data_IF_270660578098
#
_entry.id   IF_270660578098
#
_cell.length_a   1.000
_cell.length_b   1.000
_cell.length_c   1.000
_cell.angle_alpha   90.00
_cell.angle_beta   90.00
_cell.angle_gamma   90.00
#
_symmetry.space_group_name_H-M   'P 1'
#
loop_
_entity.id
_entity.type
_entity.pdbx_description
1 polymer ?
#
# COMPACT_ATOMS: atom_id res chain seq x y z
N UNK A 1 27.63 42.39 5.16
CA UNK A 1 27.30 41.95 6.16
C UNK A 1 26.41 43.22 6.62
N UNK A 2 24.86 42.69 6.81
CA UNK A 2 24.26 43.47 7.48
C UNK A 2 23.23 41.95 8.40
N UNK A 3 23.53 42.26 9.25
CA UNK A 3 22.52 41.82 10.74
C UNK A 3 21.49 41.39 10.71
N UNK A 4 20.63 40.77 10.43
CA UNK A 4 19.21 40.30 10.36
C UNK A 4 18.56 39.19 11.49
N UNK A 5 18.76 40.02 13.18
CA UNK A 5 18.69 39.47 14.23
C UNK A 5 16.73 39.84 14.49
N UNK A 6 16.27 38.65 14.16
CA UNK A 6 14.62 38.38 14.47
C UNK A 6 14.48 38.01 16.11
N UNK A 7 13.87 38.92 16.57
CA UNK A 7 13.29 38.75 17.90
C UNK A 7 12.07 38.92 18.21
N UNK A 8 11.89 37.12 18.14
CA UNK A 8 10.41 37.00 18.75
C UNK A 8 9.92 37.07 20.08
N UNK A 9 8.88 37.48 20.23
CA UNK A 9 7.74 38.16 21.26
C UNK A 9 7.53 36.65 21.90
N UNK A 10 7.23 37.24 23.45
CA UNK A 10 6.71 35.83 24.14
C UNK A 10 5.27 35.47 24.11
N UNK A 11 5.13 34.31 24.03
CA UNK A 11 4.04 33.93 23.66
C UNK A 11 2.83 33.70 25.40
N UNK A 12 2.10 34.86 25.30
CA UNK A 12 1.21 34.44 26.94
C UNK A 12 0.40 33.42 26.66
N UNK A 13 0.36 32.67 27.85
CA UNK A 13 -1.12 31.63 27.83
C UNK A 13 -1.82 32.42 28.44
N UNK A 14 -3.29 31.81 27.67
CA UNK A 14 -4.75 32.22 28.35
C UNK A 14 -4.47 31.45 29.95
N UNK A 15 -5.33 31.97 30.58
CA UNK A 15 -5.35 31.08 32.11
C UNK A 15 -7.36 30.98 31.71
N UNK A 16 -6.72 29.28 32.06
CA UNK A 16 -7.69 28.32 32.89
C UNK A 16 -8.95 28.87 33.72
N UNK A 17 -10.13 29.21 33.17
CA UNK A 17 -10.95 29.60 34.44
C UNK A 17 -12.30 28.32 33.96
N UNK A 18 -13.17 27.73 35.15
CA UNK A 18 -14.27 27.13 34.76
C UNK A 18 -14.65 26.30 34.83
N UNK A 19 -14.49 25.31 35.72
CA UNK A 19 -15.21 23.49 35.82
C UNK A 19 -17.01 23.77 34.58
N UNK A 20 -16.93 22.68 34.05
CA UNK A 20 -18.08 22.42 33.54
C UNK A 20 -17.90 20.63 33.72
N UNK A 21 -18.34 19.99 34.37
CA UNK A 21 -18.51 18.41 34.50
C UNK A 21 -19.06 18.06 33.64
N UNK A 22 -18.61 17.19 32.87
CA UNK A 22 -19.24 16.43 31.57
C UNK A 22 -20.14 14.90 32.24
N UNK A 23 -21.25 14.21 31.93
CA UNK A 23 -21.49 13.15 32.41
C UNK A 23 -21.01 11.80 31.86
N UNK A 24 -20.32 10.90 32.82
CA UNK A 24 -19.41 9.73 32.50
C UNK A 24 -20.55 8.75 32.06
N UNK A 25 -20.28 8.00 30.78
CA UNK A 25 -19.74 6.80 30.29
C UNK A 25 -19.63 6.45 28.76
N UNK A 26 -18.31 6.71 28.51
CA UNK A 26 -17.43 6.15 27.61
C UNK A 26 -16.84 4.92 28.37
N UNK A 27 -17.40 4.04 28.06
CA UNK A 27 -16.32 2.44 27.93
C UNK A 27 -15.07 2.98 27.55
N UNK A 28 -14.19 2.82 28.67
CA UNK A 28 -12.48 3.12 27.56
C UNK A 28 -12.09 2.36 26.83
N UNK A 29 -12.08 2.05 25.26
CA UNK A 29 -11.88 1.11 24.62
C UNK A 29 -10.15 0.96 25.10
N UNK A 30 -9.95 -0.15 25.56
CA UNK A 30 -8.56 -0.49 25.72
C UNK A 30 -7.76 -1.11 24.79
N UNK A 31 -7.00 -0.39 24.30
CA UNK A 31 -6.54 -1.13 23.03
C UNK A 31 -5.69 -2.55 23.52
N UNK A 32 -6.03 -3.35 22.46
CA UNK A 32 -5.91 -4.26 22.76
C UNK A 32 -4.40 -5.35 22.59
N UNK A 33 -3.37 -5.93 23.33
CA UNK A 33 -2.41 -6.60 23.38
C UNK A 33 -1.70 -7.46 22.25
N UNK A 34 -2.89 -7.64 21.75
CA UNK A 34 -2.59 -9.19 20.97
C UNK A 34 -3.58 -8.85 19.67
N UNK A 35 -2.73 -9.05 18.34
CA UNK A 35 -3.64 -8.88 17.20
C UNK A 35 -4.79 -9.91 17.53
N UNK A 36 -6.18 -8.91 17.36
CA UNK A 36 -7.28 -9.80 17.07
C UNK A 36 -7.53 -10.19 15.21
N UNK A 37 -6.29 -9.81 14.30
CA UNK A 37 -6.94 -10.07 13.09
C UNK A 37 -6.85 -11.50 12.80
N UNK A 38 -8.28 -11.88 11.89
CA UNK A 38 -8.20 -13.00 11.43
C UNK A 38 -8.36 -12.93 9.79
N UNK A 39 -7.44 -13.93 8.94
CA UNK A 39 -7.64 -13.91 7.44
C UNK A 39 -9.15 -14.32 6.97
N UNK A 40 -9.36 -14.97 7.39
CA UNK A 40 -10.62 -15.70 6.78
C UNK A 40 -11.52 -16.11 8.26
N UNK A 41 -13.21 -15.83 8.14
CA UNK A 41 -13.97 -15.97 9.02
C UNK A 41 -13.79 -17.62 9.84
N UNK A 42 -12.97 -18.67 8.80
CA UNK A 42 -13.02 -19.64 9.63
C UNK A 42 -11.41 -19.84 10.39
N UNK A 43 -10.37 -18.90 9.93
CA UNK A 43 -9.21 -18.71 10.44
C UNK A 43 -8.97 -18.59 12.12
N UNK A 44 -7.84 -19.16 12.39
CA UNK A 44 -7.57 -18.16 14.43
C UNK A 44 -6.89 -16.79 13.77
N UNK A 45 -7.67 -16.13 15.40
CA UNK A 45 -6.52 -15.04 15.19
C UNK A 45 -5.09 -14.81 15.28
N UNK A 46 -5.00 -13.52 14.46
CA UNK A 46 -3.43 -14.15 14.51
C UNK A 46 -2.51 -13.84 15.79
N UNK A 47 -2.68 -13.48 17.01
CA UNK A 47 -2.25 -13.82 18.70
C UNK A 47 -1.29 -12.74 18.55
N UNK A 48 -0.53 -12.08 17.35
CA UNK A 48 0.51 -11.83 17.52
C UNK A 48 0.81 -10.34 18.44
N UNK A 49 1.43 -10.22 19.31
CA UNK A 49 1.37 -8.92 20.65
C UNK A 49 1.90 -7.87 19.57
N UNK A 50 0.99 -6.56 19.88
CA UNK A 50 1.33 -5.37 19.29
C UNK A 50 2.09 -4.58 19.94
N UNK A 51 2.69 -4.43 21.13
CA UNK A 51 3.54 -3.87 21.74
C UNK A 51 4.98 -4.73 22.51
N UNK A 52 6.40 -4.23 22.37
CA UNK A 52 7.15 -5.19 22.78
C UNK A 52 7.14 -5.16 24.51
N UNK A 53 7.14 -6.57 24.87
CA UNK A 53 7.55 -7.00 26.36
C UNK A 53 8.42 -6.54 26.76
N UNK A 54 8.64 -5.66 28.15
CA UNK A 54 9.79 -4.97 28.45
C UNK A 54 10.85 -6.30 29.16
N UNK A 55 11.44 -6.63 28.11
CA UNK A 55 12.84 -7.40 28.98
C UNK A 55 13.53 -6.37 28.08
N UNK A 56 14.57 -6.11 28.88
CA UNK A 56 15.81 -5.30 28.35
C UNK A 56 15.86 -3.84 27.87
N UNK A 57 15.25 -2.70 29.32
CA UNK A 57 15.53 -1.53 29.35
C UNK A 57 16.92 -1.46 29.06
N UNK A 58 17.67 -1.06 28.19
CA UNK A 58 18.87 -0.81 28.24
C UNK A 58 19.52 -0.06 26.73
N UNK A 59 19.70 0.96 26.71
CA UNK A 59 19.77 2.01 25.42
C UNK A 59 18.42 2.15 24.99
N UNK A 60 18.43 3.85 25.05
CA UNK A 60 17.45 4.41 23.84
C UNK A 60 18.26 4.92 22.90
N UNK A 61 18.69 3.86 22.15
CA UNK A 61 19.29 4.44 20.45
C UNK A 61 18.80 3.22 19.30
N UNK A 62 17.50 3.64 18.90
CA UNK A 62 17.38 3.27 17.24
C UNK A 62 15.92 3.30 17.15
N UNK A 63 15.57 4.34 16.77
CA UNK A 63 14.38 4.45 15.56
C UNK A 63 14.81 4.73 14.27
N UNK A 64 14.33 3.50 13.10
CA UNK A 64 14.47 3.19 11.78
C UNK A 64 15.62 2.08 11.99
N UNK A 65 15.80 1.46 12.65
CA UNK A 65 16.78 0.11 12.53
C UNK A 65 16.75 -0.58 13.70
N UNK A 66 16.22 -1.97 13.43
CA UNK A 66 16.42 -2.84 14.56
C UNK A 66 17.51 -3.59 13.97
N UNK A 67 18.35 -3.38 14.84
CA UNK A 67 19.98 -4.19 14.92
C UNK A 67 19.34 -5.11 15.61
N UNK A 68 20.51 -6.60 14.88
CA UNK A 68 20.42 -7.95 15.43
C UNK A 68 21.04 -8.13 16.86
N UNK A 69 20.29 -8.55 17.59
CA UNK A 69 21.31 -9.11 18.79
C UNK A 69 21.95 -10.69 18.39
N UNK A 70 22.87 -10.73 18.91
CA UNK A 70 23.71 -11.97 19.34
C UNK A 70 23.31 -13.06 20.29
N UNK A 71 23.42 -14.47 20.65
CA UNK A 71 22.56 -15.48 21.41
C UNK A 71 23.67 -15.12 22.54
N UNK A 72 23.11 -15.06 23.65
CA UNK A 72 23.10 -15.62 24.52
C UNK A 72 24.32 -15.63 25.99
N UNK A 73 24.27 -14.75 27.24
CA UNK A 73 24.64 -15.81 28.69
C UNK A 73 24.21 -15.33 29.61
N UNK A 74 23.71 -16.37 30.39
CA UNK A 74 22.36 -15.95 31.50
C UNK A 74 23.60 -15.18 32.54
N UNK A 75 22.75 -13.95 33.44
CA UNK A 75 22.71 -14.20 34.91
C UNK A 75 21.27 -13.38 35.57
N UNK A 76 21.07 -14.00 36.51
CA UNK A 76 19.84 -13.64 37.44
C UNK A 76 20.56 -12.01 38.01
N UNK A 77 19.62 -11.24 38.35
CA UNK A 77 18.89 -10.57 39.13
C UNK A 77 17.99 -9.99 39.63
N UNK A 78 17.68 -9.84 40.35
CA UNK A 78 16.40 -9.49 41.11
C UNK A 78 15.15 -7.98 40.62
N UNK A 79 14.23 -8.80 40.63
CA UNK A 79 13.18 -8.44 41.02
C UNK A 79 13.00 -6.88 41.81
N UNK A 80 13.32 -5.98 41.40
CA UNK A 80 11.99 -4.49 42.41
C UNK A 80 11.78 -3.68 41.10
N UNK A 81 9.72 -4.42 42.02
CA UNK A 81 8.62 -3.98 41.24
C UNK A 81 8.99 -2.76 41.80
N UNK A 82 8.87 -1.98 41.70
CA UNK A 82 8.15 -0.29 41.55
C UNK A 82 6.88 -0.20 40.92
N UNK A 83 5.80 -0.07 41.82
CA UNK A 83 4.35 0.12 41.72
C UNK A 83 4.61 1.73 41.16
N UNK A 84 3.54 1.33 40.13
CA UNK A 84 2.55 2.92 39.82
C UNK A 84 3.14 3.62 38.70
N UNK A 85 4.32 3.28 37.79
CA UNK A 85 4.28 3.52 36.42
C UNK A 85 3.79 2.87 35.29
N UNK A 86 2.21 3.30 34.64
CA UNK A 86 2.00 2.82 32.79
C UNK A 86 3.49 3.28 32.41
N UNK A 87 4.23 1.70 31.89
CA UNK A 87 5.06 1.61 31.28
C UNK A 87 4.80 2.12 29.59
N UNK A 88 5.16 2.88 29.24
CA UNK A 88 5.50 3.07 27.83
C UNK A 88 5.05 1.99 26.82
N UNK A 89 3.83 1.94 26.23
CA UNK A 89 3.93 0.55 25.38
C UNK A 89 4.68 1.34 24.12
N UNK A 90 5.40 0.64 23.55
CA UNK A 90 6.29 0.59 22.76
C UNK A 90 5.79 -0.30 21.68
N UNK A 91 5.68 0.08 20.26
CA UNK A 91 4.70 -0.28 19.24
C UNK A 91 6.14 -1.46 18.68
N UNK A 92 5.96 -2.91 18.39
CA UNK A 92 6.82 -3.41 17.58
C UNK A 92 7.19 -2.89 16.03
N UNK A 93 5.88 -2.78 15.52
CA UNK A 93 6.31 -2.11 13.93
C UNK A 93 5.14 -1.04 13.92
N UNK A 94 5.61 0.18 12.74
CA UNK A 94 4.53 1.41 12.76
C UNK A 94 4.89 1.44 11.40
N UNK A 95 3.86 2.05 10.92
CA UNK A 95 3.18 2.49 9.42
C UNK A 95 2.84 3.86 9.55
N UNK A 96 4.08 4.65 8.82
CA UNK A 96 3.66 5.61 9.05
C UNK A 96 3.07 6.34 7.52
N UNK A 97 1.88 7.09 7.60
CA UNK A 97 0.94 7.51 6.70
C UNK A 97 0.84 8.75 6.77
N UNK A 98 0.49 9.29 5.52
CA UNK A 98 -0.26 11.15 5.42
C UNK A 98 -1.41 11.15 4.58
N UNK A 99 -2.11 11.71 5.47
CA UNK A 99 -3.56 12.01 5.00
C UNK A 99 -3.31 12.58 3.42
N UNK A 100 -4.11 12.30 2.62
CA UNK A 100 -4.40 12.73 1.31
C UNK A 100 -4.91 14.12 1.24
N UNK A 101 -5.94 14.42 1.71
CA UNK A 101 -6.58 15.44 1.74
C UNK A 101 -6.13 16.65 2.27
N UNK A 102 -5.28 16.67 3.47
CA UNK A 102 -4.46 17.46 4.00
C UNK A 102 -3.33 17.84 3.03
N UNK A 103 -2.53 17.11 2.48
CA UNK A 103 -1.45 17.43 1.24
C UNK A 103 -2.19 18.19 0.17
N UNK A 104 -3.54 17.73 -0.61
CA UNK A 104 -4.36 18.50 -1.54
C UNK A 104 -4.58 19.78 -1.16
N UNK A 105 -4.94 20.10 0.31
CA UNK A 105 -5.21 21.58 0.73
C UNK A 105 -3.90 22.28 0.61
N UNK A 106 -2.75 21.71 1.51
CA UNK A 106 -1.53 22.35 1.39
C UNK A 106 -1.03 22.59 -0.32
N UNK A 107 -1.19 21.23 -0.74
CA UNK A 107 -0.47 21.53 -2.44
C UNK A 107 -1.57 22.62 -3.88
N UNK A 108 -2.83 22.89 -3.46
CA UNK A 108 -3.63 23.58 -4.24
C UNK A 108 -3.57 24.94 -3.20
N UNK A 109 -3.04 25.25 -2.13
CA UNK A 109 -2.69 26.72 -1.06
C UNK A 109 -1.09 26.84 -2.27
N UNK A 110 -0.87 26.43 -2.85
CA UNK A 110 0.84 27.18 -3.60
C UNK A 110 -0.15 27.74 -4.87
N UNK A 111 0.22 29.21 -4.82
CA UNK A 111 -0.08 29.91 -5.90
C UNK A 111 0.25 29.23 -7.43
N UNK A 112 1.21 28.76 -7.65
CA UNK A 112 1.63 28.63 -8.70
C UNK A 112 0.68 26.83 -9.72
N UNK A 113 0.06 26.06 -8.42
CA UNK A 113 0.06 24.59 -8.93
C UNK A 113 -1.20 24.99 -9.57
N UNK A 114 -2.01 26.11 -9.13
CA UNK A 114 -3.44 26.03 -10.37
C UNK A 114 -2.94 26.87 -11.71
N UNK A 115 -1.62 27.45 -11.54
CA UNK A 115 -1.51 27.87 -13.08
C UNK A 115 -1.01 27.04 -13.76
N UNK A 116 -0.35 26.03 -13.27
CA UNK A 116 0.88 25.31 -14.09
C UNK A 116 -0.78 23.70 -14.74
N UNK A 117 -1.18 23.89 -13.82
CA UNK A 117 -2.80 22.59 -14.07
C UNK A 117 -3.49 23.37 -15.16
N UNK A 118 -3.21 24.76 -15.71
CA UNK A 118 -4.61 25.36 -16.21
C UNK A 118 -3.32 25.73 -17.67
N UNK A 119 -2.46 25.61 -17.38
CA UNK A 119 -1.08 25.73 -18.50
C UNK A 119 -1.27 24.32 -19.51
N UNK A 120 -1.32 23.14 -18.31
CA UNK A 120 -1.07 22.46 -18.99
C UNK A 120 -1.94 21.37 -19.97
N UNK A 121 -3.24 22.09 -18.71
CA UNK A 121 -4.78 21.62 -19.85
C UNK A 121 -4.84 21.98 -21.30
N UNK A 122 -4.20 23.50 -21.21
CA UNK A 122 -4.55 24.60 -22.52
C UNK A 122 -2.74 23.48 -23.72
N UNK A 123 -1.97 22.97 -23.22
CA UNK A 123 -0.99 22.92 -23.93
C UNK A 123 -1.57 21.28 -24.27
N UNK A 124 -2.30 20.47 -23.73
CA UNK A 124 -2.80 18.72 -23.79
C UNK A 124 -4.03 19.76 -25.00
N UNK A 125 -4.81 20.66 -25.49
CA UNK A 125 -5.72 20.57 -26.06
C UNK A 125 -5.69 21.14 -27.63
N UNK A 126 -3.98 21.80 -27.60
CA UNK A 126 -3.51 22.55 -28.45
C UNK A 126 -2.85 21.01 -29.16
N UNK A 127 -1.94 20.35 -28.17
CA UNK A 127 -1.46 19.10 -28.84
C UNK A 127 -2.09 18.06 -29.12
N UNK A 128 -3.59 18.42 -29.49
CA UNK A 128 -4.27 16.74 -29.91
C UNK A 128 -4.04 16.54 -31.01
N UNK A 129 -2.76 16.27 -31.27
CA UNK A 129 -2.19 15.26 -32.72
C UNK A 129 -2.77 14.02 -32.42
N UNK A 130 -2.39 13.06 -33.62
CA UNK A 130 -2.72 11.57 -33.95
C UNK A 130 -2.04 10.85 -32.86
N UNK A 131 -1.26 11.43 -31.58
CA UNK A 131 -0.12 10.86 -31.04
C UNK A 131 -0.10 11.56 -29.58
N UNK A 132 -0.66 10.45 -28.42
CA UNK A 132 -0.83 11.04 -27.13
C UNK A 132 0.81 10.94 -26.88
N UNK A 133 1.11 12.45 -26.07
CA UNK A 133 2.24 12.88 -25.32
C UNK A 133 2.25 12.39 -23.88
N UNK A 134 0.78 12.82 -23.47
CA UNK A 134 1.03 12.40 -21.88
C UNK A 134 -0.28 11.47 -21.32
N UNK A 135 -0.31 10.76 -20.26
CA UNK A 135 -1.49 10.15 -19.48
C UNK A 135 -2.76 10.76 -19.50
N UNK A 136 -2.24 12.02 -19.27
CA UNK A 136 -3.69 12.70 -19.55
C UNK A 136 -4.41 13.08 -20.86
N UNK A 137 -4.21 12.88 -21.89
CA UNK A 137 -4.64 12.84 -23.53
C UNK A 137 -5.07 10.96 -23.59
N UNK A 138 -4.90 10.09 -22.63
CA UNK A 138 -5.06 8.27 -23.17
C UNK A 138 -6.34 8.52 -22.59
N UNK A 139 -6.89 7.39 -23.15
CA UNK A 139 -8.29 6.81 -23.02
C UNK A 139 -8.93 6.12 -22.05
N UNK A 140 -7.78 5.84 -20.71
CA UNK A 140 -8.30 5.97 -19.44
C UNK A 140 -8.13 7.11 -18.48
N UNK A 141 -7.62 7.95 -19.05
CA UNK A 141 -8.31 9.65 -18.54
C UNK A 141 -9.42 10.28 -18.90
N UNK A 142 -9.39 9.77 -20.10
CA UNK A 142 -10.92 10.50 -20.86
C UNK A 142 -12.22 9.79 -19.85
N UNK A 143 -11.95 8.53 -19.98
CA UNK A 143 -13.03 8.18 -19.58
C UNK A 143 -13.16 7.70 -17.65
N UNK A 144 -12.12 8.78 -17.42
CA UNK A 144 -12.19 8.57 -15.98
C UNK A 144 -12.90 10.24 -15.65
N UNK A 145 -12.51 11.30 -16.82
CA UNK A 145 -13.14 12.49 -16.47
C UNK A 145 -13.78 13.27 -17.61
N UNK A 146 -14.96 12.44 -17.77
CA UNK A 146 -15.48 12.96 -18.87
C UNK A 146 -16.65 14.08 -18.55
N UNK A 147 -16.50 14.82 -19.81
CA UNK A 147 -16.70 16.17 -20.08
C UNK A 147 -17.62 17.21 -19.60
N UNK A 148 -18.87 16.25 -18.64
CA UNK A 148 -20.13 16.96 -18.84
C UNK A 148 -20.18 18.09 -17.21
N UNK A 149 -18.76 17.55 -16.00
CA UNK A 149 -18.64 18.55 -15.36
C UNK A 149 -17.61 19.76 -15.84
N UNK A 150 -16.55 19.77 -16.81
CA UNK A 150 -15.58 20.42 -17.07
C UNK A 150 -16.21 22.05 -17.18
N UNK A 151 -15.36 22.98 -15.65
CA UNK A 151 -15.31 24.34 -15.59
C UNK A 151 -16.32 24.28 -14.47
N UNK A 152 -16.98 22.99 -13.70
CA UNK A 152 -18.20 23.04 -12.83
C UNK A 152 -17.07 22.71 -11.61
N UNK A 153 -15.77 21.91 -11.41
CA UNK A 153 -15.21 21.30 -10.64
C UNK A 153 -13.73 20.39 -11.21
N UNK A 154 -13.04 20.92 -10.34
CA UNK A 154 -11.37 20.93 -10.61
C UNK A 154 -11.29 19.03 -10.19
N UNK A 155 -11.05 18.42 -11.51
CA UNK A 155 -10.88 16.83 -11.52
C UNK A 155 -9.33 16.91 -11.69
N UNK A 156 -8.78 16.19 -10.62
CA UNK A 156 -7.38 16.07 -10.34
C UNK A 156 -7.08 13.94 -10.31
N UNK A 157 -6.54 14.00 -11.07
CA UNK A 157 -5.88 12.66 -11.42
C UNK A 157 -4.84 12.26 -10.60
N UNK A 158 -4.18 11.47 -9.87
CA UNK A 158 -3.25 11.18 -9.25
C UNK A 158 -2.79 9.72 -9.67
N UNK A 159 -1.38 9.32 -9.77
CA UNK A 159 -0.22 8.11 -9.99
C UNK A 159 -0.14 7.88 -8.38
N UNK A 160 -0.13 7.01 -7.89
CA UNK A 160 0.38 6.19 -6.98
C UNK A 160 1.30 5.12 -7.28
N UNK A 161 2.50 5.53 -6.94
CA UNK A 161 3.71 4.84 -6.86
C UNK A 161 4.01 3.59 -5.79
N UNK A 162 4.26 2.23 -5.96
CA UNK A 162 4.84 1.29 -4.78
C UNK A 162 5.90 0.76 -5.09
N UNK A 163 7.36 0.62 -4.45
CA UNK A 163 7.96 -0.46 -4.61
C UNK A 163 8.69 -0.49 -2.78
N UNK A 164 9.42 -1.67 -2.65
CA UNK A 164 9.85 -2.09 -1.98
C UNK A 164 11.53 -1.69 -2.63
N UNK A 165 12.36 -1.62 -1.02
CA UNK A 165 14.03 -1.20 -1.37
C UNK A 165 15.03 -2.00 -0.21
N UNK A 166 15.99 -2.03 -0.12
CA UNK A 166 16.39 -2.08 1.24
C UNK A 166 17.81 -0.65 1.71
N UNK A 167 16.79 -0.22 2.62
CA UNK A 167 17.40 0.94 3.54
C UNK A 167 18.81 0.41 3.60
N UNK A 168 19.70 -0.64 3.67
CA UNK A 168 21.13 -0.66 4.05
C UNK A 168 21.89 -1.11 2.66
N UNK A 169 21.20 -0.66 1.49
CA UNK A 169 21.44 -1.02 0.33
C UNK A 169 22.12 -2.16 -0.20
N UNK A 170 22.04 -2.33 -1.82
CA UNK A 170 22.19 -4.04 -2.08
C UNK A 170 23.81 -4.35 -1.79
N UNK A 171 24.04 -4.94 -0.69
CA UNK A 171 25.54 -5.21 -0.86
C UNK A 171 25.30 -7.01 -0.95
N UNK A 172 25.82 -8.11 -1.79
CA UNK A 172 25.85 -9.33 -1.45
C UNK A 172 25.49 -10.03 -0.52
N UNK A 173 26.83 -9.35 0.60
CA UNK A 173 26.71 -10.27 1.90
C UNK A 173 26.04 -9.34 3.37
N UNK A 174 25.40 -8.38 2.68
CA UNK A 174 24.44 -7.21 3.78
C UNK A 174 23.06 -7.72 4.14
N UNK A 175 22.18 -7.78 4.89
CA UNK A 175 21.25 -8.09 5.12
C UNK A 175 20.58 -7.36 4.62
N UNK A 176 19.55 -8.10 4.38
CA UNK A 176 18.40 -7.76 3.03
C UNK A 176 16.94 -7.57 4.32
N UNK A 177 17.12 -6.40 4.31
CA UNK A 177 15.79 -6.01 4.45
C UNK A 177 14.97 -5.38 3.62
N UNK A 178 13.43 -4.99 3.69
CA UNK A 178 12.66 -4.28 2.58
C UNK A 178 11.55 -3.58 3.62
N UNK A 179 11.95 -2.01 3.17
CA UNK A 179 11.10 -1.46 3.50
C UNK A 179 10.06 -0.78 2.20
N UNK A 180 9.12 -0.42 1.89
CA UNK A 180 7.94 0.33 1.40
C UNK A 180 7.95 1.43 0.97
N UNK A 181 7.87 2.49 0.21
CA UNK A 181 7.06 3.51 -0.48
C UNK A 181 5.95 3.87 -0.94
N UNK A 182 5.18 4.04 -0.38
CA UNK A 182 3.84 4.58 -1.32
C UNK A 182 3.91 6.35 -1.35
N UNK A 183 3.36 6.72 -2.65
CA UNK A 183 3.97 8.05 -2.96
C UNK A 183 2.75 8.31 -4.07
N UNK A 184 1.88 9.54 -4.17
CA UNK A 184 1.31 9.87 -4.59
C UNK A 184 1.47 11.31 -5.88
N UNK A 185 1.34 11.56 -7.21
CA UNK A 185 2.00 12.42 -7.84
C UNK A 185 0.98 13.03 -8.42
N UNK A 186 0.55 14.34 -9.05
CA UNK A 186 -0.31 14.83 -9.32
C UNK A 186 -0.40 14.57 -10.99
N UNK A 187 -1.27 14.21 -11.67
CA UNK A 187 -1.25 14.05 -13.51
C UNK A 187 -1.17 14.97 -14.46
N UNK A 188 -2.43 16.43 -13.27
CA UNK A 188 -2.54 17.21 -13.85
C UNK A 188 -1.21 18.67 -14.10
N UNK A 189 -0.10 18.40 -13.35
CA UNK A 189 1.33 18.95 -13.63
C UNK A 189 1.90 18.77 -14.74
N UNK A 190 2.43 19.83 -15.97
CA UNK A 190 3.49 19.25 -16.73
C UNK A 190 4.45 18.08 -16.73
N UNK A 191 4.81 17.03 -17.59
CA UNK A 191 5.55 16.21 -16.99
C UNK A 191 7.27 16.53 -16.23
N UNK A 192 7.31 17.57 -16.24
CA UNK A 192 8.84 17.53 -16.02
C UNK A 192 8.48 18.11 -14.14
N UNK A 193 7.20 18.37 -13.87
CA UNK A 193 6.84 18.94 -12.54
C UNK A 193 5.99 17.50 -11.88
N UNK A 194 5.68 16.79 -12.45
CA UNK A 194 4.65 15.90 -12.20
C UNK A 194 5.73 15.03 -10.53
N UNK A 195 6.86 14.77 -11.07
CA UNK A 195 7.45 13.86 -9.97
C UNK A 195 8.55 14.71 -9.13
N UNK A 196 8.55 16.23 -9.22
CA UNK A 196 9.29 16.87 -8.42
C UNK A 196 9.40 16.60 -6.87
N UNK A 197 9.86 16.30 -6.22
CA UNK A 197 10.06 15.93 -4.74
C UNK A 197 9.01 16.89 -3.97
N UNK A 198 8.96 18.55 -4.67
CA UNK A 198 8.25 19.49 -3.53
C UNK A 198 7.00 19.29 -4.18
N UNK A 199 6.30 18.65 -4.80
CA UNK A 199 4.95 18.13 -5.32
C UNK A 199 4.39 16.74 -4.90
N UNK A 200 5.78 15.91 -5.00
CA UNK A 200 5.08 14.73 -4.18
C UNK A 200 4.71 14.22 -2.90
N UNK A 201 3.60 13.53 -2.48
CA UNK A 201 2.75 13.04 -1.25
C UNK A 201 3.45 11.75 -1.13
N UNK A 202 4.36 11.91 0.14
CA UNK A 202 4.22 10.91 0.54
C UNK A 202 3.64 10.49 1.24
N UNK A 203 2.42 9.41 1.08
CA UNK A 203 1.39 8.89 1.45
C UNK A 203 1.46 7.67 2.35
N UNK A 204 3.01 6.92 2.10
CA UNK A 204 2.88 6.35 3.29
C UNK A 204 4.35 5.19 3.19
N UNK A 205 4.86 4.95 4.64
CA UNK A 205 6.05 4.22 4.82
C UNK A 205 5.95 3.06 5.15
N UNK A 206 5.74 1.82 4.59
CA UNK A 206 5.96 0.39 4.92
C UNK A 206 7.11 -0.78 5.59
N UNK A 207 6.90 -0.40 7.11
CA UNK A 207 8.22 -0.40 7.89
C UNK A 207 9.00 -1.90 7.71
N UNK A 208 10.08 -1.79 7.31
CA UNK A 208 10.68 -2.83 7.55
C UNK A 208 10.52 -4.21 8.71
N UNK A 209 11.21 -5.13 8.66
CA UNK A 209 12.09 -5.96 7.90
C UNK A 209 11.41 -6.90 6.60
N UNK A 210 10.46 -6.77 6.68
CA UNK A 210 9.97 -7.29 5.52
C UNK A 210 9.15 -6.94 4.63
N UNK A 211 9.23 -7.56 3.28
CA UNK A 211 7.66 -7.25 2.33
C UNK A 211 6.52 -7.59 2.99
N UNK A 212 5.33 -6.86 2.72
CA UNK A 212 3.77 -7.22 3.46
C UNK A 212 3.67 -8.01 2.73
N UNK A 213 2.71 -9.02 3.03
CA UNK A 213 1.77 -10.09 2.86
C UNK A 213 1.15 -9.39 1.74
N UNK A 214 0.34 -10.39 0.33
CA UNK A 214 -0.89 -10.39 -0.06
C UNK A 214 -1.83 -9.72 1.03
N UNK A 215 -2.04 -10.20 1.94
CA UNK A 215 -3.23 -10.01 3.03
C UNK A 215 -2.82 -8.60 4.03
N UNK A 216 -1.31 -8.62 3.81
CA UNK A 216 -1.08 -7.26 4.90
C UNK A 216 -1.49 -6.11 4.29
N UNK A 217 -0.77 -5.82 3.30
CA UNK A 217 -0.71 -5.12 2.07
C UNK A 217 -2.11 -4.27 1.79
N UNK A 218 -3.25 -5.15 1.36
CA UNK A 218 -4.15 -4.79 1.40
C UNK A 218 -4.87 -4.31 2.59
N UNK A 219 -4.45 -4.61 4.05
CA UNK A 219 -5.17 -3.80 5.29
C UNK A 219 -4.32 -2.12 5.49
N UNK A 220 -2.90 -2.42 4.50
CA UNK A 220 -2.24 -1.19 4.96
C UNK A 220 -2.79 -0.20 3.81
N UNK A 221 -3.19 -0.72 2.60
CA UNK A 221 -3.91 0.24 1.52
C UNK A 221 -5.50 0.68 1.99
N UNK A 222 -5.82 0.15 2.78
CA UNK A 222 -7.24 0.43 3.33
C UNK A 222 -7.61 1.72 3.61
N UNK A 223 -6.85 2.64 4.43
CA UNK A 223 -6.91 3.80 5.29
C UNK A 223 -6.94 4.78 3.95
N UNK A 224 -5.87 4.77 2.69
CA UNK A 224 -5.50 5.34 1.92
C UNK A 224 -6.66 5.00 0.73
N UNK A 225 -6.94 4.17 0.17
CA UNK A 225 -8.24 4.37 -0.28
C UNK A 225 -9.89 4.16 0.12
N UNK A 226 -9.76 4.22 1.12
CA UNK A 226 -11.19 4.87 1.84
C UNK A 226 -10.96 6.78 2.03
N UNK A 227 -9.43 6.98 1.67
CA UNK A 227 -9.73 8.59 1.48
C UNK A 227 -9.52 8.86 0.10
N UNK A 228 -9.32 7.98 -1.02
CA UNK A 228 -9.53 8.41 -2.36
C UNK A 228 -10.93 8.29 -2.77
N UNK A 229 -11.75 7.48 -1.94
CA UNK A 229 -13.29 6.89 -2.36
C UNK A 229 -13.77 7.75 -1.86
N UNK A 230 -13.70 9.00 -0.95
CA UNK A 230 -14.15 10.12 -0.19
C UNK A 230 -13.79 11.09 -0.97
N UNK A 231 -12.58 10.96 -1.57
CA UNK A 231 -12.22 12.50 -2.77
C UNK A 231 -12.76 12.12 -3.63
N UNK A 232 -13.18 10.90 -4.23
CA UNK A 232 -14.13 11.09 -5.47
C UNK A 232 -15.69 11.65 -5.46
N UNK A 233 -15.97 11.45 -4.23
CA UNK A 233 -17.32 12.08 -4.31
C UNK A 233 -17.39 13.70 -4.52
N UNK A 234 -16.18 14.30 -4.13
CA UNK A 234 -15.43 15.77 -4.41
C UNK A 234 -15.63 16.19 -2.98
N UNK A 235 -14.78 17.10 -2.71
CA UNK A 235 -14.54 17.82 -1.34
C UNK A 235 -14.33 19.55 -2.07
N UNK A 236 -15.15 20.57 -1.24
CA UNK A 236 -14.49 21.92 -1.43
C UNK A 236 -13.26 22.24 -0.42
N UNK A 237 -12.73 22.69 -1.23
CA UNK A 237 -11.27 23.40 -0.84
C UNK A 237 -10.64 24.52 -1.25
N UNK A 238 -10.59 25.52 -0.23
CA UNK A 238 -10.05 26.83 -0.83
C UNK A 238 -8.77 26.87 -1.20
N UNK A 239 -8.77 28.11 -2.33
CA UNK A 239 -7.47 27.94 -3.26
C UNK A 239 -7.49 29.74 -3.13
N UNK A 240 -6.00 29.86 -3.43
CA UNK A 240 -6.03 31.03 -4.19
C UNK A 240 -6.86 31.66 -5.42
N UNK A 241 -6.89 30.67 -5.85
CA UNK A 241 -7.86 31.08 -7.18
C UNK A 241 -9.43 31.37 -6.84
N UNK A 242 -9.75 30.34 -6.35
CA UNK A 242 -11.14 30.38 -5.57
C UNK A 242 -11.27 30.51 -3.80
N UNK A 243 -10.95 31.67 -3.20
CA UNK A 243 -11.05 32.01 -1.58
C UNK A 243 -12.54 31.53 -1.26
N UNK A 244 -14.06 30.96 -1.95
CA UNK A 244 -14.64 30.77 -1.67
C UNK A 244 -14.95 29.40 -1.60
N UNK A 245 -14.12 28.75 -1.86
CA UNK A 245 -13.95 26.85 -2.26
C UNK A 245 -13.88 27.14 -3.43
N UNK A 246 -13.51 25.40 -3.95
CA UNK A 246 -13.66 24.85 -5.26
C UNK A 246 -13.81 23.51 -5.08
N UNK A 247 -15.04 22.91 -5.79
CA UNK A 247 -14.77 21.10 -5.29
C UNK A 247 -14.16 20.88 -6.30
N UNK A 248 -13.57 20.17 -5.45
CA UNK A 248 -12.28 19.19 -6.09
C UNK A 248 -12.63 18.22 -6.23
N UNK A 249 -12.48 17.00 -6.94
CA UNK A 249 -12.85 15.47 -7.21
C UNK A 249 -11.24 14.77 -7.76
N UNK A 250 -11.05 13.98 -6.73
CA UNK A 250 -9.84 12.76 -7.11
C UNK A 250 -10.34 11.59 -7.39
N UNK A 251 -9.57 11.23 -8.62
CA UNK A 251 -9.34 9.56 -9.19
C UNK A 251 -7.76 9.29 -9.43
N UNK A 252 -7.40 8.13 -8.75
CA UNK A 252 -6.47 7.57 -8.71
C UNK A 252 -6.58 7.06 -10.51
N UNK A 253 -5.42 7.40 -11.35
CA UNK A 253 -5.34 7.36 -12.94
C UNK A 253 -4.76 5.87 -12.67
N UNK A 254 -3.65 5.84 -12.33
CA UNK A 254 -2.94 4.46 -12.31
C UNK A 254 -2.06 4.69 -11.53
N UNK A 255 -1.78 2.99 -11.31
CA UNK A 255 -0.48 2.11 -10.43
C UNK A 255 1.02 1.93 -10.77
N UNK A 256 1.64 2.24 -10.43
CA UNK A 256 3.41 2.26 -10.96
C UNK A 256 4.14 1.27 -9.94
N UNK A 257 4.83 0.73 -10.47
CA UNK A 257 5.74 0.39 -9.39
C UNK A 257 6.26 -0.75 -10.66
N UNK A 258 7.72 -1.41 -10.20
CA UNK A 258 8.14 -3.08 -10.48
C UNK A 258 6.91 -3.68 -10.55
N UNK A 259 7.38 -5.18 -11.89
CA UNK A 259 6.02 -6.03 -11.78
C UNK A 259 5.67 -6.81 -10.71
N UNK A 260 6.41 -7.17 -9.84
CA UNK A 260 6.29 -7.79 -8.14
C UNK A 260 5.32 -6.64 -7.45
N UNK A 261 5.62 -5.75 -7.35
CA UNK A 261 5.09 -4.89 -6.57
C UNK A 261 3.26 -4.17 -7.10
N UNK A 262 3.25 -3.83 -8.59
CA UNK A 262 2.45 -3.78 -9.28
C UNK A 262 1.49 -4.74 -9.01
N UNK A 263 1.53 -6.51 -9.34
CA UNK A 263 1.15 -7.01 -9.04
C UNK A 263 0.28 -7.76 -7.48
N UNK A 264 1.44 -7.71 -6.96
CA UNK A 264 1.11 -7.65 -5.30
C UNK A 264 0.20 -6.85 -4.50
N UNK A 265 0.34 -5.47 -5.35
CA UNK A 265 -1.06 -4.44 -4.97
C UNK A 265 -2.07 -4.37 -5.43
N UNK A 266 -2.26 -4.78 -6.89
CA UNK A 266 -3.68 -4.74 -7.88
C UNK A 266 -4.17 -6.41 -7.64
N UNK A 267 -3.41 -7.50 -6.52
CA UNK A 267 -4.31 -8.28 -6.42
C UNK A 267 -4.07 -9.75 -7.65
N UNK A 268 -3.00 -9.32 -8.57
CA UNK A 268 -2.34 -10.51 -9.49
C UNK A 268 -1.59 -11.60 -8.75
N UNK A 269 -1.02 -12.69 -9.54
CA UNK A 269 0.10 -13.31 -8.91
C UNK A 269 1.13 -12.99 -9.54
N UNK A 270 2.33 -13.59 -8.70
CA UNK A 270 3.85 -13.03 -9.66
C UNK A 270 3.78 -13.66 -10.88
N UNK A 271 4.98 -12.34 -11.57
CA UNK A 271 5.34 -12.72 -12.47
C UNK A 271 6.18 -14.27 -12.96
N UNK A 272 5.85 -15.64 -12.19
CA UNK A 272 6.57 -16.71 -11.58
C UNK A 272 5.49 -17.43 -12.29
N UNK A 273 3.95 -17.40 -11.80
CA UNK A 273 2.86 -18.24 -11.84
C UNK A 273 2.21 -18.69 -13.35
N UNK A 274 1.32 -19.74 -12.84
CA UNK A 274 0.88 -19.66 -14.69
C UNK A 274 0.00 -19.17 -14.99
N UNK A 275 -0.69 -17.98 -14.30
CA UNK A 275 -1.03 -16.62 -14.77
C UNK A 275 -0.14 -15.73 -14.05
N UNK A 276 0.32 -15.01 -15.69
CA UNK A 276 1.55 -13.96 -14.83
C UNK A 276 1.21 -12.85 -15.47
N UNK A 277 0.64 -12.70 -16.33
CA UNK A 277 0.24 -11.20 -16.99
C UNK A 277 -0.51 -10.68 -16.44
N UNK A 278 -1.10 -9.04 -16.46
CA UNK A 278 -2.22 -8.91 -15.56
C UNK A 278 -2.71 -8.15 -16.97
N UNK A 279 -2.29 -8.71 -18.31
CA UNK A 279 -3.49 -7.96 -19.31
C UNK A 279 -3.70 -8.97 -20.52
N UNK A 280 -3.31 -10.24 -20.04
CA UNK A 280 -3.80 -11.10 -20.98
C UNK A 280 -3.66 -12.79 -20.28
N UNK A 281 -4.45 -13.70 -21.29
CA UNK A 281 -4.87 -14.46 -20.11
C UNK A 281 -4.41 -16.28 -20.53
N UNK A 282 -3.42 -15.61 -21.60
CA UNK A 282 -1.79 -17.20 -21.76
C UNK A 282 -1.28 -17.77 -20.48
N UNK A 283 -1.40 -18.82 -20.59
CA UNK A 283 -0.51 -19.35 -19.32
C UNK A 283 1.07 -19.36 -19.72
N UNK A 284 1.68 -19.89 -18.54
CA UNK A 284 3.46 -19.46 -18.23
C UNK A 284 4.05 -20.75 -19.68
N UNK A 285 3.26 -21.87 -19.95
CA UNK A 285 3.50 -23.10 -20.48
C UNK A 285 3.48 -21.96 -21.97
N UNK A 286 2.40 -21.81 -22.19
CA UNK A 286 1.94 -21.63 -23.61
C UNK A 286 2.65 -19.95 -24.15
N UNK A 287 3.61 -19.06 -23.92
CA UNK A 287 4.23 -18.45 -23.51
C UNK A 287 4.81 -17.82 -24.79
N UNK A 288 5.05 -18.98 -25.45
CA UNK A 288 5.61 -19.04 -27.36
C UNK A 288 4.68 -18.47 -28.20
N UNK A 289 3.29 -18.74 -28.08
CA UNK A 289 2.00 -18.62 -28.59
C UNK A 289 1.36 -16.82 -28.35
N UNK A 290 2.42 -16.32 -27.52
CA UNK A 290 1.95 -14.84 -27.36
C UNK A 290 2.19 -14.02 -29.23
N UNK A 291 0.61 -14.00 -28.95
CA UNK A 291 0.27 -12.81 -30.22
C UNK A 291 -0.45 -11.35 -29.72
N UNK A 292 0.24 -10.11 -30.65
CA UNK A 292 -0.72 -9.33 -30.13
C UNK A 292 -2.30 -9.15 -30.10
N UNK A 293 -2.78 -8.83 -28.80
CA UNK A 293 -4.14 -9.30 -28.75
C UNK A 293 -5.03 -8.16 -27.94
N UNK A 294 -6.45 -8.28 -27.95
CA UNK A 294 -6.97 -7.47 -26.66
C UNK A 294 -6.45 -7.82 -25.49
N UNK A 295 -6.39 -6.85 -24.43
CA UNK A 295 -6.50 -6.96 -22.71
C UNK A 295 -7.89 -8.26 -22.80
N UNK A 296 -7.32 -8.44 -21.08
CA UNK A 296 -8.02 -9.35 -20.74
C UNK A 296 -9.25 -8.16 -19.96
N UNK A 297 -10.63 -8.37 -20.22
CA UNK A 297 -11.81 -7.56 -19.44
C UNK A 297 -11.62 -7.26 -18.31
N UNK A 298 -11.26 -5.78 -17.53
CA UNK A 298 -11.38 -5.33 -16.26
C UNK A 298 -12.82 -6.11 -15.15
N UNK A 299 -14.15 -6.45 -16.28
CA UNK A 299 -14.95 -7.06 -15.18
C UNK A 299 -14.76 -8.23 -15.13
N UNK A 300 -14.27 -9.31 -15.61
CA UNK A 300 -13.52 -10.95 -15.57
C UNK A 300 -12.62 -10.62 -14.23
N UNK A 301 -11.52 -9.81 -14.54
CA UNK A 301 -10.69 -9.55 -13.29
C UNK A 301 -11.16 -9.56 -11.78
N UNK A 302 -12.30 -8.35 -11.99
CA UNK A 302 -13.46 -8.21 -10.73
C UNK A 302 -14.03 -9.45 -10.15
N UNK A 303 -14.95 -10.02 -11.44
CA UNK A 303 -15.61 -11.28 -10.77
C UNK A 303 -14.69 -12.23 -10.13
N UNK A 304 -13.04 -12.21 -10.71
CA UNK A 304 -12.77 -13.31 -10.04
C UNK A 304 -11.88 -13.08 -8.73
N UNK A 305 -12.40 -12.08 -8.48
CA UNK A 305 -11.54 -11.11 -7.41
C UNK A 305 -12.50 -11.25 -6.11
N UNK A 306 -13.34 -10.35 -6.59
CA UNK A 306 -15.15 -11.29 -5.53
C UNK A 306 -14.87 -12.28 -5.30
N UNK A 307 -14.78 -13.20 -6.27
CA UNK A 307 -15.05 -14.87 -5.67
C UNK A 307 -13.59 -14.97 -5.27
N UNK A 308 -12.49 -15.08 -5.06
CA UNK A 308 -11.16 -14.89 -4.15
C UNK A 308 -12.07 -14.42 -2.84
N UNK A 309 -12.48 -13.46 -2.64
CA UNK A 309 -12.70 -12.43 -1.26
C UNK A 309 -14.31 -13.53 -0.96
N UNK A 310 -14.94 -13.76 -1.89
CA UNK A 310 -15.91 -14.67 -0.63
C UNK A 310 -15.50 -16.18 -0.19
N UNK A 311 -14.46 -16.66 -0.52
CA UNK A 311 -14.12 -17.92 -0.25
C UNK A 311 -13.73 -17.56 0.82
N UNK A 312 -14.49 -19.10 1.75
CA UNK A 312 -13.91 -18.70 3.55
C UNK A 312 -13.01 -19.30 4.10
N UNK A 313 -11.99 -20.07 3.20
CA UNK A 313 -10.93 -20.68 4.05
C UNK A 313 -9.21 -19.95 3.10
N UNK A 314 -8.62 -20.24 3.72
CA UNK A 314 -7.18 -19.77 2.92
C UNK A 314 -6.83 -20.78 1.68
N UNK A 315 -7.10 -22.07 2.21
CA UNK A 315 -6.95 -23.14 0.99
C UNK A 315 -8.27 -22.79 -0.42
N UNK A 316 -8.78 -22.77 -0.11
CA UNK A 316 -9.83 -22.12 -1.59
C UNK A 316 -9.35 -20.88 -1.97
N UNK A 317 -9.19 -20.10 -1.40
CA UNK A 317 -8.93 -18.71 -1.82
C UNK A 317 -7.56 -18.53 -3.01
N UNK A 318 -6.39 -19.61 -2.20
CA UNK A 318 -5.25 -20.24 -3.22
C UNK A 318 -5.76 -20.66 -4.28
N UNK A 319 -6.50 -21.71 -3.99
CA UNK A 319 -7.22 -22.51 -5.54
C UNK A 319 -7.75 -22.20 -6.35
N UNK A 320 -8.54 -20.66 -6.08
CA UNK A 320 -8.77 -19.89 -6.74
C UNK A 320 -7.71 -19.40 -8.00
N UNK A 321 -7.21 -18.43 -7.15
CA UNK A 321 -5.73 -17.71 -7.36
C UNK A 321 -4.90 -18.25 -8.27
N UNK A 322 -4.60 -19.66 -8.09
CA UNK A 322 -3.77 -20.74 -8.84
C UNK A 322 -4.71 -20.84 -10.49
N UNK A 323 -5.72 -20.59 -10.00
CA UNK A 323 -6.76 -20.92 -11.63
C UNK A 323 -7.05 -19.55 -11.90
N UNK A 324 -7.10 -18.29 -11.22
CA UNK A 324 -7.33 -17.38 -12.86
C UNK A 324 -6.63 -16.84 -12.68
N UNK A 325 -5.06 -16.33 -11.89
CA UNK A 325 -4.33 -15.31 -11.64
C UNK A 325 -4.35 -14.07 -10.64
N UNK A 326 -5.36 -14.47 -9.79
CA UNK A 326 -6.06 -12.99 -9.63
C UNK A 326 -6.86 -13.37 -7.75
N UNK A 327 -6.54 -12.02 -6.90
CA UNK A 327 -6.80 -11.99 -5.95
C UNK A 327 -7.47 -10.54 -5.46
N UNK A 328 -8.16 -10.33 -4.38
CA UNK A 328 -8.99 -9.17 -3.77
C UNK A 328 -7.46 -8.36 -3.86
N UNK A 329 -7.97 -7.09 -4.12
CA UNK A 329 -7.25 -6.12 -4.37
C UNK A 329 -8.07 -4.84 -3.40
N UNK A 330 -7.36 -4.01 -2.41
CA UNK A 330 -8.35 -2.87 -1.82
C UNK A 330 -8.25 -1.89 -2.89
N UNK A 331 -7.60 -1.81 -3.87
CA UNK A 331 -7.94 -0.30 -5.16
C UNK A 331 -9.82 -1.26 -5.91
N UNK A 332 -10.07 -2.14 -5.59
CA UNK A 332 -10.93 -2.88 -6.70
C UNK A 332 -12.44 -2.23 -5.60
N UNK A 333 -12.32 -1.68 -4.65
CA UNK A 333 -13.39 -0.79 -3.80
C UNK A 333 -13.55 0.64 -3.92
N UNK A 334 -12.67 0.84 -5.05
CA UNK A 334 -12.55 2.42 -5.77
C UNK A 334 -13.89 1.79 -6.98
N UNK A 335 -15.19 3.10 -6.86
CA UNK A 335 -15.82 2.37 -8.46
C UNK A 335 -15.42 2.86 -9.90
N UNK A 336 -14.50 3.55 -10.13
CA UNK A 336 -14.32 3.87 -10.91
C UNK A 336 -13.20 3.10 -11.42
N UNK A 337 -12.25 2.29 -10.06
CA UNK A 337 -10.83 1.48 -11.00
C UNK A 337 -11.12 0.37 -11.96
N UNK A 338 -10.21 0.61 -12.59
CA UNK A 338 -10.68 -0.89 -13.79
C UNK A 338 -9.03 -2.11 -13.46
N UNK A 339 -9.18 -2.61 -13.13
CA UNK A 339 -7.70 -3.45 -12.87
C UNK A 339 -6.63 -3.93 -13.67
N UNK A 340 -7.19 -3.93 -14.84
CA UNK A 340 -6.58 -4.03 -16.41
C UNK A 340 -5.95 -2.44 -16.70
N UNK A 341 -7.01 -1.69 -16.96
CA UNK A 341 -6.46 -0.41 -17.41
C UNK A 341 -5.85 0.75 -16.57
N UNK A 342 -5.87 0.55 -15.16
CA UNK A 342 -5.27 1.45 -14.16
C UNK A 342 -3.89 1.38 -13.50
N UNK A 343 -2.94 -0.07 -14.39
CA UNK A 343 -1.61 -0.44 -14.62
C UNK A 343 -0.79 0.15 -15.19
N UNK A 344 -0.20 1.15 -14.65
CA UNK A 344 1.36 1.18 -15.50
C UNK A 344 2.30 -0.12 -15.88
N UNK A 345 2.68 -0.08 -17.14
CA UNK A 345 3.96 -0.44 -17.37
C UNK A 345 5.06 -0.15 -17.55
N UNK A 346 5.83 -0.08 -16.17
CA UNK A 346 7.50 0.56 -15.88
C UNK A 346 8.08 0.20 -16.93
N UNK A 347 8.65 1.57 -17.69
CA UNK A 347 9.62 1.72 -18.94
C UNK A 347 11.10 1.34 -18.23
N UNK A 348 11.34 1.83 -16.94
CA UNK A 348 12.44 1.18 -16.20
C UNK A 348 12.94 -0.10 -15.72
N UNK A 349 12.07 -0.77 -15.65
CA UNK A 349 11.92 -2.12 -14.89
C UNK A 349 12.19 -2.99 -16.00
N UNK A 350 11.23 -2.91 -17.04
CA UNK A 350 11.35 -3.89 -18.00
C UNK A 350 11.47 -3.61 -19.13
N UNK A 351 12.09 -2.54 -19.82
CA UNK A 351 12.45 -2.09 -20.76
C UNK A 351 13.90 -1.65 -20.86
N UNK A 352 14.41 -0.96 -19.79
CA UNK A 352 16.11 -0.90 -19.46
C UNK A 352 16.74 -2.05 -18.83
N UNK A 353 15.94 -2.62 -17.21
CA UNK A 353 16.18 -3.49 -16.54
C UNK A 353 16.23 -5.03 -16.69
N UNK A 354 15.07 -5.12 -18.27
CA UNK A 354 14.76 -6.20 -18.39
C UNK A 354 15.19 -6.44 -19.83
N UNK A 355 14.77 -5.97 -21.17
CA UNK A 355 14.70 -6.19 -22.23
C UNK A 355 16.26 -5.73 -22.85
N UNK A 356 16.97 -4.39 -22.09
CA UNK A 356 18.21 -3.94 -22.85
C UNK A 356 19.07 -4.83 -22.11
N UNK A 357 18.96 -5.09 -21.13
CA UNK A 357 20.09 -5.82 -20.23
C UNK A 357 20.10 -6.97 -20.91
N UNK A 358 19.01 -7.68 -21.54
CA UNK A 358 18.84 -9.30 -21.51
C UNK A 358 19.95 -9.29 -22.97
N UNK A 359 19.69 -8.48 -23.85
CA UNK A 359 20.01 -7.64 -25.58
C UNK A 359 21.61 -7.85 -25.41
N UNK A 360 21.80 -7.09 -24.19
CA UNK A 360 23.66 -6.61 -23.83
C UNK A 360 23.91 -7.40 -23.41
N UNK A 361 23.69 -8.41 -22.54
CA UNK A 361 24.81 -9.57 -22.06
C UNK A 361 24.33 -11.16 -23.08
N UNK A 362 22.97 -11.24 -23.44
CA UNK A 362 22.52 -12.56 -23.57
C UNK A 362 22.51 -13.16 -24.79
N UNK A 363 22.48 -11.47 -25.93
CA UNK A 363 22.24 -11.34 -27.37
C UNK A 363 23.86 -10.58 -28.05
N UNK A 364 24.67 -9.69 -27.35
CA UNK A 364 26.10 -9.53 -27.46
C UNK A 364 26.67 -9.79 -27.51
N UNK A 365 26.59 -10.61 -26.03
CA UNK A 365 27.63 -11.52 -25.19
C UNK A 365 28.74 -10.75 -25.00
N UNK A 366 28.40 -9.15 -24.25
CA UNK A 366 28.88 -9.16 -23.20
C UNK A 366 29.53 -9.17 -21.79
N UNK A 367 28.93 -10.30 -21.27
CA UNK A 367 28.74 -11.21 -19.75
C UNK A 367 30.19 -11.23 -19.11
N UNK A 368 29.99 -10.37 -18.02
CA UNK A 368 31.37 -10.43 -16.71
C UNK A 368 30.51 -11.52 -16.02
N UNK A 369 29.62 -13.10 -16.22
CA UNK A 369 29.11 -13.80 -15.04
C UNK A 369 28.27 -13.38 -14.12
N UNK A 370 27.44 -12.61 -14.60
CA UNK A 370 26.37 -12.30 -13.26
C UNK A 370 25.48 -13.32 -12.75
N UNK A 371 26.04 -13.10 -11.22
CA UNK A 371 25.39 -13.80 -10.86
C UNK A 371 23.74 -14.19 -10.52
N UNK A 372 22.91 -15.52 -11.20
CA UNK A 372 21.67 -15.11 -10.65
C UNK A 372 21.04 -14.86 -9.68
N UNK A 373 20.72 -13.40 -9.08
CA UNK A 373 20.62 -12.81 -7.87
C UNK A 373 19.07 -12.36 -7.51
N UNK A 374 18.72 -12.12 -9.14
CA UNK A 374 17.53 -11.03 -8.91
C UNK A 374 16.30 -12.65 -9.19
N UNK A 375 15.91 -13.39 -8.28
CA UNK A 375 14.52 -14.23 -8.35
C UNK A 375 14.42 -15.29 -7.46
N UNK A 376 14.18 -15.14 -6.40
CA UNK A 376 13.56 -15.77 -5.63
C UNK A 376 13.20 -15.27 -4.28
N UNK A 377 12.18 -14.41 -4.28
CA UNK A 377 11.42 -14.26 -2.85
C UNK A 377 9.89 -13.72 -3.02
N UNK A 378 9.42 -15.26 -3.66
CA UNK A 378 8.14 -15.53 -2.97
C UNK A 378 8.11 -17.32 -2.65
N UNK A 379 7.88 -17.40 -1.51
CA UNK A 379 7.93 -19.11 -0.89
C UNK A 379 6.20 -19.07 -1.49
N UNK A 380 5.78 -20.05 -2.51
CA UNK A 380 4.52 -20.78 -2.48
C UNK A 380 4.23 -21.37 -0.76
N UNK A 381 3.54 -21.18 -0.57
CA UNK A 381 3.17 -21.84 0.81
C UNK A 381 2.81 -23.54 0.15
N UNK A 382 3.22 -24.24 0.43
CA UNK A 382 2.93 -25.41 -0.10
C UNK A 382 1.60 -25.63 -0.09
N UNK A 383 0.64 -25.90 -0.66
CA UNK A 383 -1.38 -26.24 -0.32
C UNK A 383 -1.27 -27.50 0.39
N UNK A 384 -0.48 -28.05 0.57
CA UNK A 384 -0.43 -29.38 1.77
C UNK A 384 -0.38 -28.54 3.07
N UNK A 385 0.33 -27.12 3.52
CA UNK A 385 0.26 -27.06 5.17
C UNK A 385 -1.15 -26.53 4.90
N UNK A 386 -1.69 -25.78 4.35
CA UNK A 386 -3.09 -24.83 4.14
C UNK A 386 -4.31 -25.57 4.62
N UNK A 387 -4.11 -26.57 3.59
CA UNK A 387 -4.98 -27.92 4.00
C UNK A 387 -4.95 -28.77 5.41
N UNK A 388 -3.92 -28.77 5.70
CA UNK A 388 -3.42 -29.49 7.35
C UNK A 388 -4.17 -28.59 8.88
N UNK A 389 -3.92 -27.48 8.49
CA UNK A 389 -4.23 -26.52 8.71
C UNK A 389 -5.73 -25.79 9.06
N UNK A 390 -6.17 -26.12 7.44
CA UNK A 390 -7.72 -26.22 7.45
C UNK A 390 -8.61 -27.16 8.59
N UNK A 391 -7.70 -28.27 8.01
CA UNK A 391 -8.46 -29.87 8.87
C UNK A 391 -7.84 -29.89 10.36
N UNK A 392 -7.38 -29.67 11.12
CA UNK A 392 -7.03 -29.15 12.33
C UNK A 392 -8.00 -28.22 12.41
N UNK A 393 -8.21 -27.41 12.27
CA UNK A 393 -9.40 -26.50 12.66
C UNK A 393 -10.40 -26.99 12.81
N UNK A 394 -10.74 -28.14 11.76
CA UNK A 394 -12.75 -28.34 11.76
C UNK A 394 -12.48 -29.28 12.35
N UNK A 395 -11.51 -30.05 12.95
CA UNK A 395 -11.36 -31.00 14.08
C UNK A 395 -11.37 -30.97 15.56
N UNK A 396 -10.90 -29.56 15.81
CA UNK A 396 -10.72 -28.78 17.00
C UNK A 396 -12.26 -28.35 17.30
N UNK A 397 -13.00 -27.98 16.48
CA UNK A 397 -14.14 -27.38 16.61
C UNK A 397 -15.13 -28.60 16.67
N UNK A 398 -14.93 -29.58 16.16
CA UNK A 398 -15.86 -30.63 16.75
C UNK A 398 -15.62 -30.91 17.95
N UNK A 399 -14.12 -31.13 18.72
CA UNK A 399 -13.73 -31.45 20.02
C UNK A 399 -14.49 -30.58 20.99
N UNK A 400 -14.11 -29.20 20.62
CA UNK A 400 -15.07 -28.18 21.50
C UNK A 400 -16.74 -28.74 21.57
N UNK A 401 -17.14 -29.20 20.49
CA UNK A 401 -18.57 -28.54 20.55
C UNK A 401 -19.14 -30.50 21.55
N UNK A 402 -18.05 -31.19 21.28
CA UNK A 402 -18.37 -32.99 21.60
C UNK A 402 -17.72 -33.25 23.92
N UNK A 403 -17.21 -31.36 23.95
CA UNK A 403 -16.87 -31.45 25.51
C UNK A 403 -17.89 -31.01 26.32
N UNK A 404 -18.83 -29.89 25.26
CA UNK A 404 -19.87 -28.97 25.96
C UNK A 404 -21.14 -29.83 26.30
N UNK A 405 -21.13 -31.07 25.42
CA UNK A 405 -22.33 -31.58 25.75
C UNK A 405 -21.93 -33.01 26.94
N UNK A 406 -21.63 -33.07 27.96
CA UNK A 406 -21.52 -34.47 28.37
C UNK A 406 -21.49 -33.84 29.76
N UNK A 407 -22.08 -32.95 31.01
CA UNK A 407 -22.28 -31.82 31.70
C UNK A 407 -23.25 -32.08 32.32
N UNK A 408 -24.68 -32.50 31.56
CA UNK A 408 -26.29 -32.42 32.11
C UNK A 408 -26.39 -33.48 32.58
N UNK A 409 -26.31 -34.21 33.53
CA UNK A 409 -26.67 -35.94 34.03
C UNK A 409 -26.55 -36.19 35.54
N UNK A 410 -27.31 -36.07 36.08
CA UNK A 410 -27.18 -37.28 37.66
C UNK A 410 -27.01 -35.90 38.81
N UNK A 411 -28.31 -35.93 39.08
CA UNK A 411 -28.37 -35.65 40.88
C UNK A 411 -27.83 -34.52 41.55
#
# INVERSE_FOLDING_TARGET
MPDFSFREPPYQHPRQTADVNPPASHSRMTTPEDCGYQASSKSQPCGTRLFKSNALLGSLKAQIFVEPQPKKKHTHQGLLQLSGQRQPRIPISTFVTQNITEWLKWFLSLPMVEEYIDQWENELEVHNSNSNCDMAQGSVWKNLFSSDYKGLELCLGLSLFINWFNPLKNKLAGWQLSMGIISLNCLNLPPHLQYQTLYTCLAGIIPSPNQPTMITINNILTPLVNELYELNKGLTILTPKYPHGWKVVVKLVTLVGNIVAVHKVAGFKSHSATKFCSWCEINASDRHKLEVGHPCKGRNVLEAAHHWKDMKSAFSREKVAMRTGVRWSEFNSLPYWDPVCNIALGVMHNWFKCVFQHHFTSQWGFDSKISDTYENYEALEPLQKLKEEDTKMSIDKELTLESDNENSGFL
#
